data_IF_128031981346
#
_entry.id   IF_128031981346
#
_cell.length_a   1.000
_cell.length_b   1.000
_cell.length_c   1.000
_cell.angle_alpha   90.00
_cell.angle_beta   90.00
_cell.angle_gamma   90.00
#
_symmetry.space_group_name_H-M   'P 1'
#
loop_
_entity.id
_entity.type
_entity.pdbx_description
1 polymer ?
#
# COMPACT_ATOMS: atom_id res chain seq x y z
N UNK A 1 -26.23 -32.30 -2.07
CA UNK A 1 -24.78 -32.56 -2.88
C UNK A 1 -24.05 -31.64 -2.61
N UNK A 2 -22.90 -31.41 -1.41
CA UNK A 2 -21.87 -30.06 -1.64
C UNK A 2 -21.16 -30.43 -2.52
N UNK A 3 -20.67 -29.38 -3.63
CA UNK A 3 -20.00 -30.18 -4.52
C UNK A 3 -17.92 -29.10 -3.70
N UNK A 4 -17.43 -30.26 -3.64
CA UNK A 4 -15.94 -29.64 -2.80
C UNK A 4 -15.72 -29.52 -4.32
N UNK A 5 -15.89 -27.84 -4.32
CA UNK A 5 -15.50 -27.20 -5.24
C UNK A 5 -13.83 -27.02 -4.98
N UNK A 6 -12.85 -27.28 -6.08
CA UNK A 6 -11.40 -27.14 -5.80
C UNK A 6 -10.64 -26.14 -5.46
N UNK A 7 -10.09 -25.75 -4.25
CA UNK A 7 -9.25 -24.34 -4.10
C UNK A 7 -8.32 -24.50 -5.10
N UNK A 8 -8.10 -23.54 -5.67
CA UNK A 8 -6.67 -23.06 -6.71
C UNK A 8 -6.17 -21.72 -6.25
N UNK A 9 -4.89 -21.65 -5.80
CA UNK A 9 -4.30 -20.84 -5.91
C UNK A 9 -3.46 -20.21 -7.33
N UNK A 10 -3.68 -18.99 -7.69
CA UNK A 10 -2.64 -18.66 -8.64
C UNK A 10 -1.98 -17.52 -8.76
N UNK A 11 -0.65 -17.03 -9.07
CA UNK A 11 0.43 -16.18 -9.01
C UNK A 11 -0.01 -15.99 -10.36
N UNK A 12 -0.07 -13.98 -10.24
CA UNK A 12 -0.15 -13.19 -11.94
C UNK A 12 1.17 -12.24 -11.49
N UNK A 13 2.00 -12.50 -12.34
CA UNK A 13 2.88 -11.35 -12.47
C UNK A 13 3.00 -9.88 -13.08
N UNK A 14 1.32 -9.70 -13.67
CA UNK A 14 0.72 -8.48 -13.60
C UNK A 14 -0.23 -8.07 -13.16
N UNK A 15 -0.85 -7.02 -13.18
CA UNK A 15 -2.20 -6.57 -12.82
C UNK A 15 -2.96 -7.09 -14.32
N UNK A 16 -2.93 -6.78 -15.37
CA UNK A 16 -3.35 -7.35 -17.16
C UNK A 16 -3.98 -8.52 -17.21
N UNK A 17 -3.08 -9.12 -16.33
CA UNK A 17 -3.20 -10.53 -16.33
C UNK A 17 -4.64 -11.51 -15.03
N UNK A 18 -5.07 -10.09 -14.23
CA UNK A 18 -6.30 -10.14 -14.03
C UNK A 18 -7.11 -9.74 -14.28
N UNK A 19 -8.75 -10.08 -14.69
CA UNK A 19 -9.80 -8.94 -15.10
C UNK A 19 -10.12 -7.71 -13.96
N UNK A 20 -10.39 -6.53 -14.46
CA UNK A 20 -10.82 -5.37 -14.22
C UNK A 20 -11.84 -5.83 -13.20
N UNK A 21 -12.84 -6.44 -13.44
CA UNK A 21 -14.25 -6.73 -12.70
C UNK A 21 -13.87 -7.27 -11.77
N UNK A 22 -13.08 -8.79 -11.87
CA UNK A 22 -12.87 -9.62 -10.64
C UNK A 22 -11.85 -8.85 -9.57
N UNK A 23 -10.80 -8.04 -9.83
CA UNK A 23 -10.19 -7.46 -8.80
C UNK A 23 -10.72 -6.69 -7.93
N UNK A 24 -12.03 -5.31 -8.58
CA UNK A 24 -12.50 -4.64 -8.17
C UNK A 24 -13.80 -5.18 -7.39
N UNK A 25 -14.11 -5.94 -7.62
CA UNK A 25 -15.15 -6.89 -7.21
C UNK A 25 -14.90 -7.53 -5.63
N UNK A 26 -13.12 -8.27 -5.33
CA UNK A 26 -12.28 -8.68 -4.63
C UNK A 26 -12.41 -7.46 -3.41
N UNK A 27 -11.90 -6.54 -4.34
CA UNK A 27 -11.28 -4.62 -3.56
C UNK A 27 -12.53 -4.20 -2.83
N UNK A 28 -14.19 -4.39 -3.56
CA UNK A 28 -14.69 -3.62 -2.95
C UNK A 28 -15.53 -4.37 -1.66
N UNK A 29 -16.55 -3.44 -0.87
CA UNK A 29 -17.11 -3.78 0.34
C UNK A 29 -18.34 -3.80 -0.24
N UNK A 30 -18.59 -4.29 -1.83
CA UNK A 30 -20.35 -5.01 -2.13
C UNK A 30 -20.53 -4.14 -3.59
N UNK A 31 -19.37 -2.89 -4.21
CA UNK A 31 -19.53 -2.00 -4.98
C UNK A 31 -19.45 -2.58 -6.13
N UNK A 32 -19.33 -1.91 -7.48
CA UNK A 32 -18.54 -2.23 -8.43
C UNK A 32 -17.02 -1.88 -8.77
N UNK A 33 -16.87 -0.90 -7.93
CA UNK A 33 -15.63 -0.50 -7.63
C UNK A 33 -15.01 -0.23 -6.22
N UNK A 34 -13.58 -0.24 -6.07
CA UNK A 34 -13.73 -0.13 -4.73
C UNK A 34 -13.83 1.46 -4.21
N UNK A 35 -14.33 1.65 -2.90
CA UNK A 35 -14.38 2.74 -1.82
C UNK A 35 -12.97 3.73 -2.08
N UNK A 36 -11.66 2.91 -1.74
CA UNK A 36 -10.90 3.40 -2.23
C UNK A 36 -10.05 3.32 -3.33
N UNK A 37 -9.66 4.41 -3.99
CA UNK A 37 -8.88 4.39 -5.48
C UNK A 37 -7.70 4.02 -5.33
N UNK A 38 -6.89 3.75 -4.42
CA UNK A 38 -6.08 2.81 -3.82
C UNK A 38 -5.80 1.27 -4.59
N UNK A 39 -6.93 1.07 -4.31
CA UNK A 39 -7.00 -0.23 -4.29
C UNK A 39 -7.58 -0.43 -5.65
N UNK A 40 -8.22 0.08 -7.07
CA UNK A 40 -8.18 -0.12 -8.13
C UNK A 40 -7.21 -0.71 -8.90
N UNK A 41 -8.03 -1.61 -9.41
CA UNK A 41 -7.24 -2.76 -10.68
C UNK A 41 -6.42 -0.89 -11.81
N UNK A 42 -7.71 -0.17 -12.26
CA UNK A 42 -6.71 0.64 -12.97
C UNK A 42 -5.45 1.70 -12.05
N UNK A 43 -5.11 1.64 -11.08
CA UNK A 43 -4.04 2.46 -10.43
C UNK A 43 -3.21 1.31 -10.19
N UNK A 44 -3.22 0.23 -10.32
CA UNK A 44 -2.15 -0.83 -10.09
C UNK A 44 -1.98 -1.49 -11.80
N UNK A 45 -2.52 -1.15 -12.44
CA UNK A 45 -2.14 -1.33 -13.89
C UNK A 45 -1.64 -0.07 -14.73
N UNK A 46 -1.91 1.35 -13.86
CA UNK A 46 -1.15 2.47 -14.59
C UNK A 46 0.20 2.22 -14.20
N UNK A 47 0.44 2.33 -12.33
CA UNK A 47 1.71 2.08 -12.11
C UNK A 47 3.02 0.95 -13.10
N UNK A 48 2.67 -0.17 -13.34
CA UNK A 48 2.94 -1.19 -14.14
C UNK A 48 3.21 -0.92 -15.78
N UNK A 49 2.11 0.07 -16.12
CA UNK A 49 2.53 0.28 -17.95
C UNK A 49 3.41 1.60 -17.59
N UNK A 50 3.19 2.59 -16.99
CA UNK A 50 3.74 3.76 -16.47
C UNK A 50 5.21 3.29 -16.20
N UNK A 51 5.53 1.72 -15.90
CA UNK A 51 6.86 1.41 -15.23
C UNK A 51 7.11 1.83 -13.70
N UNK A 52 6.61 2.45 -13.28
CA UNK A 52 7.04 2.63 -12.04
C UNK A 52 7.11 1.40 -10.94
N UNK A 53 6.31 0.40 -11.00
CA UNK A 53 5.90 -0.82 -10.61
C UNK A 53 6.54 -1.65 -11.15
N UNK A 54 7.71 -2.25 -11.63
CA UNK A 54 8.24 -3.01 -12.52
C UNK A 54 9.31 -3.70 -11.69
N UNK A 55 9.51 -4.99 -12.53
CA UNK A 55 11.24 -5.29 -12.38
C UNK A 55 12.21 -5.01 -11.97
N UNK A 56 12.30 -3.78 -13.24
CA UNK A 56 13.70 -3.05 -13.53
C UNK A 56 13.45 -1.84 -12.35
N UNK A 57 12.41 -1.65 -11.61
CA UNK A 57 12.52 -0.58 -10.51
C UNK A 57 12.33 -1.44 -9.35
N UNK A 58 12.64 -2.38 -9.04
CA UNK A 58 12.21 -3.36 -8.01
C UNK A 58 11.04 -3.73 -7.41
N UNK A 59 10.02 -3.68 -8.12
CA UNK A 59 8.69 -3.49 -7.75
C UNK A 59 7.81 -4.70 -9.06
N UNK A 60 8.60 -5.89 -8.88
CA UNK A 60 7.56 -7.13 -9.57
C UNK A 60 7.00 -7.69 -9.41
N UNK A 61 5.78 -7.40 -9.57
CA UNK A 61 4.25 -7.75 -9.34
C UNK A 61 4.42 -9.22 -9.58
N UNK A 62 3.75 -9.94 -8.37
CA UNK A 62 3.24 -11.57 -8.00
C UNK A 62 1.83 -11.47 -7.65
N UNK A 63 1.21 -10.72 -7.63
CA UNK A 63 -0.41 -11.14 -7.09
C UNK A 63 -0.58 -12.50 -6.94
N UNK A 64 -1.46 -12.58 -5.80
CA UNK A 64 -1.89 -14.17 -5.50
C UNK A 64 -3.25 -13.87 -5.78
N UNK A 65 -4.16 -14.37 -6.21
CA UNK A 65 -5.59 -14.58 -6.55
C UNK A 65 -5.63 -16.29 -6.22
N UNK A 66 -7.17 -16.02 -5.42
CA UNK A 66 -7.42 -17.53 -4.85
C UNK A 66 -8.69 -17.79 -5.28
N UNK A 67 -9.27 -19.04 -6.03
CA UNK A 67 -10.47 -19.39 -6.89
C UNK A 67 -11.02 -20.58 -6.11
N UNK A 68 -12.36 -20.95 -5.56
CA UNK A 68 -13.20 -21.56 -5.64
C UNK A 68 -13.72 -22.23 -7.06
N UNK A 69 -13.65 -23.44 -7.64
CA UNK A 69 -13.77 -23.48 -8.94
C UNK A 69 -13.27 -22.68 -10.03
N UNK A 70 -14.66 -22.06 -10.38
CA UNK A 70 -14.39 -21.14 -11.45
C UNK A 70 -14.55 -19.74 -10.53
N UNK A 71 -14.76 -19.37 -9.19
CA UNK A 71 -14.73 -18.40 -8.99
C UNK A 71 -14.26 -18.00 -7.81
N UNK A 72 -13.68 -16.74 -8.12
CA UNK A 72 -12.54 -15.53 -7.48
C UNK A 72 -13.44 -15.71 -5.96
N UNK A 73 -12.18 -15.76 -5.16
CA UNK A 73 -12.44 -15.78 -3.51
C UNK A 73 -11.98 -14.71 -2.83
N UNK A 74 -10.55 -14.99 -3.40
CA UNK A 74 -9.54 -13.41 -2.53
C UNK A 74 -8.42 -12.91 -3.09
N UNK A 75 -7.64 -12.38 -3.07
CA UNK A 75 -6.94 -11.48 -3.83
C UNK A 75 -5.66 -10.88 -2.98
N UNK A 76 -4.27 -10.89 -3.07
CA UNK A 76 -3.20 -10.32 -2.03
C UNK A 76 -2.23 -9.41 -3.24
N UNK A 77 -2.76 -7.95 -3.74
CA UNK A 77 -1.90 -7.36 -4.06
C UNK A 77 -0.04 -7.53 -3.85
N UNK A 78 0.64 -8.37 -4.46
CA UNK A 78 1.91 -8.50 -3.77
C UNK A 78 3.07 -7.95 -4.58
N UNK A 79 4.39 -7.76 -4.77
CA UNK A 79 5.35 -7.57 -5.21
C UNK A 79 6.69 -8.55 -4.68
N UNK A 80 7.35 -8.89 -5.50
CA UNK A 80 8.75 -9.09 -5.43
C UNK A 80 9.59 -8.37 -5.43
N UNK A 81 10.50 -7.46 -4.41
CA UNK A 81 10.80 -6.58 -3.69
C UNK A 81 12.51 -6.65 -3.83
N UNK A 82 13.11 -5.74 -4.68
CA UNK A 82 14.74 -5.65 -4.25
C UNK A 82 15.28 -4.70 -3.80
N UNK A 83 14.73 -4.09 -2.48
CA UNK A 83 14.81 -3.01 -1.83
C UNK A 83 13.31 -2.16 -1.45
N UNK A 84 13.60 -1.57 0.12
CA UNK A 84 12.37 -0.99 0.12
C UNK A 84 11.77 0.64 0.34
N UNK A 85 12.36 1.13 -1.04
CA UNK A 85 12.10 2.43 -1.64
C UNK A 85 10.92 2.30 -2.12
N UNK A 86 10.04 3.26 -1.60
CA UNK A 86 8.88 3.45 -1.68
C UNK A 86 7.68 2.74 -1.28
N UNK A 87 8.17 2.06 0.03
CA UNK A 87 7.20 1.17 0.59
C UNK A 87 6.97 2.18 2.45
N UNK A 88 7.76 3.10 2.42
CA UNK A 88 7.48 4.35 3.30
C UNK A 88 7.44 3.37 4.71
N UNK A 89 7.87 2.07 4.92
CA UNK A 89 8.33 1.84 5.98
C UNK A 89 10.28 1.73 6.30
N UNK A 90 10.69 1.95 7.19
CA UNK A 90 12.04 2.24 7.53
C UNK A 90 12.89 1.40 7.89
N UNK A 91 12.97 -0.13 7.06
CA UNK A 91 13.68 -1.15 7.74
C UNK A 91 14.88 -1.22 7.48
N UNK A 92 15.26 0.18 6.81
CA UNK A 92 17.50 -0.24 6.59
C UNK A 92 18.07 -0.86 7.83
N UNK A 93 17.15 -0.88 8.94
CA UNK A 93 18.51 -1.32 10.04
C UNK A 93 18.33 -2.12 10.28
N UNK A 94 17.48 -3.21 10.05
CA UNK A 94 16.99 -4.44 9.56
C UNK A 94 17.43 -5.33 9.11
N UNK A 95 17.56 -4.64 7.49
CA UNK A 95 18.36 -5.18 6.33
C UNK A 95 20.30 -5.15 6.84
N UNK A 96 20.31 -4.17 7.27
CA UNK A 96 21.91 -3.94 7.29
C UNK A 96 22.09 -5.72 8.61
N UNK A 97 21.17 -5.57 9.80
CA UNK A 97 21.61 -6.28 10.53
C UNK A 97 21.69 -7.61 10.20
N UNK A 98 20.66 -7.87 9.15
CA UNK A 98 20.28 -9.40 8.54
C UNK A 98 21.69 -9.59 7.61
N UNK A 99 22.29 -8.98 6.75
CA UNK A 99 23.36 -8.83 6.05
C UNK A 99 24.77 -8.84 6.93
N UNK A 100 24.77 -8.06 7.74
CA UNK A 100 25.93 -8.53 8.84
C UNK A 100 26.03 -9.47 9.46
N UNK A 101 24.73 -10.16 9.46
CA UNK A 101 25.10 -11.64 10.05
C UNK A 101 24.92 -12.58 9.36
N UNK A 102 25.37 -12.20 8.06
CA UNK A 102 25.58 -13.10 6.43
C UNK A 102 24.42 -13.54 5.74
N UNK A 103 23.11 -13.08 6.61
CA UNK A 103 22.01 -13.22 5.21
C UNK A 103 21.32 -12.31 4.47
N UNK A 104 20.46 -12.78 3.43
CA UNK A 104 20.41 -11.51 2.72
C UNK A 104 18.78 -11.23 3.19
N UNK A 105 19.06 -9.78 3.37
CA UNK A 105 17.21 -9.16 3.42
C UNK A 105 16.87 -9.17 2.04
N UNK A 106 16.86 -8.81 0.68
CA UNK A 106 16.21 -8.79 -0.30
C UNK A 106 16.66 -9.85 -0.96
N UNK A 107 16.21 -10.65 -1.93
CA UNK A 107 14.72 -9.90 -2.03
C UNK A 107 13.86 -10.90 -1.21
N UNK A 108 12.35 -9.79 -0.60
CA UNK A 108 11.31 -10.08 0.06
C UNK A 108 10.29 -9.74 -1.11
N UNK A 109 9.04 -10.59 -0.37
CA UNK A 109 7.47 -10.21 -0.74
C UNK A 109 6.97 -8.89 0.01
N UNK A 110 6.01 -8.14 -0.18
CA UNK A 110 5.50 -6.96 -0.15
C UNK A 110 3.97 -6.82 -0.16
N UNK A 111 3.18 -6.95 0.44
CA UNK A 111 1.72 -6.28 -0.03
C UNK A 111 1.95 -4.80 0.38
N UNK A 112 1.72 -4.03 -0.53
CA UNK A 112 1.73 -2.66 -0.30
C UNK A 112 0.50 -1.84 -1.41
N UNK A 113 0.16 -0.81 -1.26
CA UNK A 113 -0.24 0.20 -2.00
C UNK A 113 1.52 1.04 -2.59
N UNK A 114 1.80 1.03 -3.65
CA UNK A 114 3.33 1.01 -4.39
C UNK A 114 2.97 2.70 -4.02
N UNK A 115 4.35 3.54 -3.61
CA UNK A 115 4.66 4.97 -3.25
C UNK A 115 3.48 5.86 -2.48
N UNK A 116 2.50 4.94 -1.80
CA UNK A 116 1.76 5.51 -1.23
C UNK A 116 1.59 4.98 0.64
N UNK A 117 1.83 5.44 1.53
CA UNK A 117 1.84 5.01 3.12
C UNK A 117 0.57 5.59 3.16
N UNK A 118 -0.54 5.07 2.54
CA UNK A 118 -2.09 4.83 3.19
C UNK A 118 -2.44 3.46 3.25
N UNK A 119 -3.11 3.49 4.59
CA UNK A 119 -3.54 2.49 5.16
C UNK A 119 -5.14 2.06 4.45
N UNK A 120 -4.93 0.82 4.03
CA UNK A 120 -5.77 0.03 3.17
C UNK A 120 -5.59 -1.49 3.41
N UNK A 121 -6.98 -2.43 3.10
CA UNK A 121 -6.94 -3.46 3.02
C UNK A 121 -5.55 -3.82 2.09
N UNK A 122 -4.70 -5.30 2.40
CA UNK A 122 -4.18 -5.98 1.64
C UNK A 122 -4.84 -7.57 1.00
N UNK A 123 -5.72 -7.99 2.24
CA UNK A 123 -6.36 -9.29 2.04
C UNK A 123 -7.87 -8.91 1.33
N UNK A 124 -7.75 -8.72 0.15
CA UNK A 124 -9.15 -8.37 -0.47
C UNK A 124 -9.87 -9.72 -0.76
N UNK A 125 -10.90 -9.71 0.08
CA UNK A 125 -11.62 -10.87 -0.19
C UNK A 125 -13.82 -9.96 -0.12
N UNK A 126 -14.17 -10.55 -1.21
CA UNK A 126 -15.81 -10.09 -1.33
C UNK A 126 -16.22 -9.94 0.16
N UNK A 127 -16.28 -11.09 0.66
CA UNK A 127 -17.21 -11.03 2.51
C UNK A 127 -16.55 -10.89 3.41
N UNK A 128 -15.17 -10.52 3.53
CA UNK A 128 -14.46 -10.89 4.58
C UNK A 128 -14.01 -11.95 5.26
N UNK A 129 -13.92 -12.89 5.01
CA UNK A 129 -13.97 -14.04 5.46
C UNK A 129 -12.38 -14.28 5.67
N UNK A 130 -12.45 -14.51 7.27
CA UNK A 130 -11.03 -14.75 7.84
C UNK A 130 -10.19 -15.97 7.16
N UNK A 131 -10.74 -16.93 7.00
CA UNK A 131 -10.39 -18.30 6.38
C UNK A 131 -9.91 -17.89 4.75
N UNK A 132 -10.62 -17.73 4.22
CA UNK A 132 -9.72 -16.68 3.11
C UNK A 132 -8.24 -15.80 3.10
N UNK A 133 -8.76 -14.94 4.29
CA UNK A 133 -7.56 -13.70 4.08
C UNK A 133 -6.45 -14.79 4.87
N UNK A 134 -6.30 -15.59 5.66
CA UNK A 134 -5.84 -16.95 6.26
C UNK A 134 -4.85 -17.55 5.13
N UNK A 135 -5.56 -17.67 4.15
CA UNK A 135 -4.88 -18.35 2.91
C UNK A 135 -4.19 -17.97 2.08
N UNK A 136 -4.58 -16.31 2.11
CA UNK A 136 -3.94 -15.79 1.19
C UNK A 136 -2.77 -15.59 2.20
N UNK A 137 -2.08 -15.10 3.11
CA UNK A 137 -1.20 -15.09 4.08
C UNK A 137 0.11 -16.24 4.19
N UNK A 138 -1.13 -17.70 3.74
CA UNK A 138 -0.31 -18.82 4.00
C UNK A 138 0.27 -19.23 2.68
N UNK A 139 -0.51 -18.72 1.19
CA UNK A 139 -0.12 -18.66 -0.11
C UNK A 139 0.82 -17.71 -0.06
N UNK A 140 1.27 -16.17 0.44
CA UNK A 140 2.39 -15.63 0.31
C UNK A 140 3.77 -16.11 0.45
N UNK A 141 3.56 -16.93 2.02
CA UNK A 141 4.48 -17.76 2.65
C UNK A 141 5.16 -18.65 1.92
N UNK A 142 4.54 -19.25 0.90
CA UNK A 142 4.78 -20.53 0.29
C UNK A 142 5.28 -20.35 -0.89
N UNK A 143 4.83 -19.20 -1.38
CA UNK A 143 5.74 -18.27 -2.33
C UNK A 143 6.44 -17.44 -2.41
N UNK A 144 6.86 -16.74 -1.01
CA UNK A 144 8.23 -16.49 -0.68
C UNK A 144 9.43 -17.72 -0.83
N UNK A 145 9.19 -18.55 -0.42
CA UNK A 145 9.90 -20.15 0.06
C UNK A 145 9.84 -20.19 -1.53
N UNK A 146 9.08 -20.52 -2.66
CA UNK A 146 9.62 -21.25 -3.66
C UNK A 146 10.27 -19.90 -4.44
N UNK A 147 10.23 -18.67 -4.63
CA UNK A 147 11.17 -17.25 -4.93
C UNK A 147 11.99 -17.49 -4.19
N UNK A 148 12.67 -18.13 -3.20
CA UNK A 148 13.70 -17.81 -2.30
C UNK A 148 14.05 -16.19 -1.52
N UNK A 149 12.31 -16.11 -1.26
CA UNK A 149 12.38 -14.65 -0.78
C UNK A 149 12.75 -14.61 1.06
N UNK A 150 13.17 -13.62 1.26
CA UNK A 150 13.74 -13.68 2.68
C UNK A 150 12.61 -13.79 3.39
N UNK A 151 11.51 -13.24 3.33
CA UNK A 151 10.63 -12.56 4.25
C UNK A 151 9.29 -12.64 3.80
N UNK A 152 8.01 -12.37 4.06
CA UNK A 152 6.97 -11.23 3.56
C UNK A 152 6.64 -10.48 4.51
N UNK A 153 6.07 -9.05 3.75
CA UNK A 153 5.58 -7.96 4.46
C UNK A 153 4.43 -7.42 3.89
N UNK A 154 3.65 -7.11 4.78
CA UNK A 154 2.39 -6.18 4.43
C UNK A 154 2.57 -4.67 5.35
N UNK A 155 2.38 -3.69 4.71
CA UNK A 155 2.41 -2.54 4.87
C UNK A 155 0.68 -1.80 5.22
N UNK A 156 0.50 -0.89 6.02
CA UNK A 156 -0.24 0.19 6.51
C UNK A 156 -1.59 -1.29 6.32
N UNK A 157 -1.59 -1.98 7.21
CA UNK A 157 -2.82 -2.92 6.83
C UNK A 157 -3.84 -2.45 8.02
N UNK A 158 -5.08 -2.65 7.61
CA UNK A 158 -6.09 -2.23 8.41
C UNK A 158 -6.36 -3.38 9.99
N UNK A 159 -6.89 -3.08 10.81
CA UNK A 159 -7.22 -3.66 12.50
C UNK A 159 -7.11 -5.05 12.30
N UNK A 160 -8.28 -4.96 11.74
CA UNK A 160 -8.86 -6.60 11.15
C UNK A 160 -7.79 -7.55 10.69
N UNK A 161 -6.80 -6.78 9.80
CA UNK A 161 -6.03 -7.52 8.93
C UNK A 161 -4.89 -7.90 10.45
N UNK A 162 -4.57 -7.00 10.83
CA UNK A 162 -3.69 -7.40 11.60
C UNK A 162 -4.38 -8.30 13.08
N UNK A 163 -5.24 -8.21 13.11
CA UNK A 163 -5.63 -9.80 14.04
C UNK A 163 -5.56 -10.67 13.54
N UNK A 164 -6.00 -11.13 12.29
CA UNK A 164 -6.13 -12.13 11.75
C UNK A 164 -4.08 -12.67 11.14
N UNK A 165 -3.59 -11.84 11.04
CA UNK A 165 -2.19 -12.35 10.73
C UNK A 165 -1.56 -12.76 11.89
N UNK A 166 -1.65 -11.94 13.16
CA UNK A 166 -0.99 -12.04 14.70
C UNK A 166 -2.08 -13.38 15.09
N UNK A 167 -2.68 -13.97 14.82
CA UNK A 167 -3.43 -15.61 14.49
C UNK A 167 -3.16 -16.57 13.97
N UNK A 168 -1.91 -16.07 13.08
CA UNK A 168 -1.23 -16.77 12.17
C UNK A 168 0.37 -16.78 12.56
N UNK A 169 0.52 -16.68 13.80
CA UNK A 169 2.41 -15.73 14.21
C UNK A 169 2.55 -14.74 13.33
N UNK A 170 2.28 -14.38 12.55
CA UNK A 170 3.02 -13.04 11.59
C UNK A 170 3.11 -11.91 12.88
N UNK A 171 4.07 -11.23 12.62
CA UNK A 171 5.20 -10.09 13.43
C UNK A 171 4.48 -9.05 13.33
N UNK A 172 3.85 -8.57 14.65
CA UNK A 172 3.39 -6.87 14.06
C UNK A 172 3.91 -6.02 14.83
N UNK A 173 4.06 -5.08 13.96
CA UNK A 173 4.85 -3.18 13.61
C UNK A 173 3.92 -2.49 13.75
N UNK A 174 4.14 -1.63 14.96
CA UNK A 174 3.28 -0.45 14.91
C UNK A 174 4.20 0.66 14.43
N UNK A 175 4.34 1.44 13.73
CA UNK A 175 4.39 3.00 13.70
C UNK A 175 3.65 4.07 14.14
N UNK A 176 4.45 5.33 14.14
CA UNK A 176 3.40 6.11 14.34
C UNK A 176 3.40 6.89 13.24
N UNK A 177 1.87 7.92 12.70
CA UNK A 177 1.63 8.55 11.77
C UNK A 177 1.28 9.92 12.75
N UNK A 178 1.50 11.03 12.35
CA UNK A 178 0.98 12.20 13.07
C UNK A 178 -0.06 13.09 11.39
N UNK A 179 -0.92 12.71 12.26
CA UNK A 179 -2.39 13.43 11.33
C UNK A 179 -2.98 15.10 12.00
N UNK A 180 -3.30 15.87 11.17
CA UNK A 180 -3.96 17.22 11.62
C UNK A 180 -5.23 17.39 11.38
N UNK A 181 -5.76 17.12 12.53
CA UNK A 181 -7.57 17.22 11.68
C UNK A 181 -7.92 18.88 12.45
N UNK A 182 -8.19 19.54 11.15
CA UNK A 182 -9.09 20.62 11.17
C UNK A 182 -10.39 21.14 12.37
N UNK A 183 -10.15 21.15 13.72
CA UNK A 183 -11.22 21.60 14.23
C UNK A 183 -12.05 22.54 14.27
N UNK A 184 -12.45 22.93 12.96
CA UNK A 184 -13.19 23.80 12.51
C UNK A 184 -12.57 25.04 12.29
N UNK A 185 -11.50 25.34 12.28
CA UNK A 185 -10.65 26.73 11.82
C UNK A 185 -11.40 26.84 10.41
N UNK A 186 -11.78 28.25 10.05
CA UNK A 186 -11.99 28.89 9.32
C UNK A 186 -10.96 29.90 8.33
N UNK A 187 -9.94 30.04 8.80
CA UNK A 187 -9.02 30.92 8.83
C UNK A 187 -7.86 30.12 8.91
N UNK A 188 -6.04 30.23 8.81
CA UNK A 188 -5.00 29.81 9.06
C UNK A 188 -4.85 30.85 10.05
N UNK A 189 -5.10 31.69 10.07
CA UNK A 189 -4.79 32.76 11.32
C UNK A 189 -5.49 32.55 12.84
N UNK A 190 -6.95 31.96 12.74
CA UNK A 190 -7.32 31.13 13.53
C UNK A 190 -6.49 29.86 14.20
N UNK A 191 -6.71 29.01 13.36
CA UNK A 191 -5.43 28.40 13.83
C UNK A 191 -4.14 28.84 14.59
N UNK A 192 -3.58 29.72 14.02
CA UNK A 192 -2.79 30.23 14.71
C UNK A 192 -2.50 30.73 16.43
N UNK A 193 -4.09 31.13 16.14
CA UNK A 193 -3.67 31.64 17.79
C UNK A 193 -3.88 30.32 18.94
N UNK A 194 -4.54 29.19 18.24
CA UNK A 194 -4.28 28.01 19.35
C UNK A 194 -3.12 27.97 19.78
N UNK A 195 -2.00 28.72 18.72
CA UNK A 195 -0.68 28.11 19.18
C UNK A 195 0.02 29.01 20.26
N UNK A 196 1.14 28.22 20.66
CA UNK A 196 1.98 29.51 22.00
C UNK A 196 2.25 30.71 21.13
N UNK A 197 2.55 31.65 21.68
CA UNK A 197 3.30 32.83 20.89
C UNK A 197 4.21 32.76 20.23
N UNK A 198 5.58 31.98 20.78
CA UNK A 198 6.57 31.97 20.39
C UNK A 198 6.30 30.65 18.69
N UNK A 199 5.86 30.09 19.11
CA UNK A 199 5.61 29.27 18.02
C UNK A 199 4.48 30.09 16.36
N UNK A 200 3.57 31.20 16.87
CA UNK A 200 2.91 31.41 16.25
C UNK A 200 3.92 32.50 15.49
N UNK A 201 4.83 33.62 15.86
CA UNK A 201 5.31 34.29 15.75
C UNK A 201 6.48 33.76 15.04
N UNK A 202 7.18 32.29 14.79
CA UNK A 202 7.91 31.94 14.60
C UNK A 202 7.44 31.69 12.58
N UNK A 203 6.09 30.90 13.12
CA UNK A 203 5.32 30.35 11.94
C UNK A 203 5.45 31.82 11.05
N UNK A 204 4.74 32.79 11.14
CA UNK A 204 4.36 34.11 10.54
C UNK A 204 5.50 34.50 9.97
N UNK A 205 6.68 34.27 10.43
CA UNK A 205 8.11 34.75 9.92
C UNK A 205 8.32 33.91 9.25
N UNK A 206 8.48 32.66 9.06
CA UNK A 206 8.65 31.60 7.89
C UNK A 206 7.51 31.92 6.73
N UNK A 207 6.87 31.84 7.07
CA UNK A 207 5.89 32.19 5.73
C UNK A 207 5.81 33.67 5.04
N UNK A 208 6.35 34.55 5.98
CA UNK A 208 6.57 35.92 4.76
C UNK A 208 8.09 36.33 4.54
N UNK A 209 9.61 35.05 5.15
CA UNK A 209 10.42 35.00 4.31
C UNK A 209 10.62 33.99 3.35
N UNK A 210 9.49 33.11 3.25
CA UNK A 210 9.56 32.45 2.01
C UNK A 210 9.01 32.99 0.99
N UNK A 211 8.51 33.93 0.91
CA UNK A 211 7.89 34.97 -0.20
C UNK A 211 9.09 36.32 -0.05
N UNK A 212 10.37 36.32 0.16
CA UNK A 212 11.57 36.94 0.11
C UNK A 212 11.46 36.95 -1.46
N UNK A 213 12.89 38.24 -2.21
CA UNK A 213 13.02 38.13 -3.78
C UNK A 213 12.38 37.22 -4.47
N UNK A 214 11.24 37.89 -4.41
CA UNK A 214 10.07 37.75 -5.87
C UNK A 214 9.47 36.74 -5.96
N UNK A 215 9.85 35.76 -5.00
CA UNK A 215 9.01 34.32 -5.45
C UNK A 215 7.53 34.23 -5.16
N UNK A 216 6.85 33.73 -6.24
CA UNK A 216 5.78 33.52 -6.38
C UNK A 216 5.19 32.09 -6.16
N UNK A 217 4.03 32.28 -5.50
CA UNK A 217 3.00 30.75 -5.57
C UNK A 217 2.24 30.80 -6.19
N UNK A 218 1.75 30.28 -6.94
CA UNK A 218 0.56 30.01 -8.49
C UNK A 218 -0.10 28.80 -8.13
N UNK A 219 -1.49 28.83 -7.94
CA UNK A 219 -1.82 27.78 -7.79
C UNK A 219 -2.15 27.46 -9.15
N UNK A 220 -2.06 25.81 -10.21
CA UNK A 220 -2.29 25.73 -11.50
C UNK A 220 -2.66 24.28 -11.39
N UNK A 221 -4.21 24.36 -12.23
CA UNK A 221 -4.95 23.50 -12.59
C UNK A 221 -6.05 22.86 -13.30
N UNK A 222 -6.43 21.52 -13.55
CA UNK A 222 -6.67 21.16 -14.47
C UNK A 222 -6.07 22.03 -16.21
N UNK A 223 -6.91 22.56 -17.09
CA UNK A 223 -6.12 22.84 -18.31
C UNK A 223 -4.73 23.57 -17.83
N UNK A 224 -4.71 24.62 -17.09
CA UNK A 224 -3.34 25.37 -16.92
C UNK A 224 -2.15 24.37 -17.33
N UNK A 225 -2.16 23.35 -16.37
CA UNK A 225 -0.80 22.12 -16.12
C UNK A 225 -0.93 21.45 -17.63
N UNK A 226 -1.77 22.04 -18.55
CA UNK A 226 -0.78 21.72 -20.11
C UNK A 226 0.21 22.36 -20.16
N UNK A 227 0.57 23.74 -19.77
CA UNK A 227 1.69 24.80 -20.43
C UNK A 227 2.99 24.30 -19.39
N UNK A 228 3.10 23.88 -18.43
CA UNK A 228 4.09 23.11 -17.36
C UNK A 228 4.40 22.35 -17.62
N UNK A 229 5.49 22.66 -18.53
CA UNK A 229 6.92 21.47 -18.42
C UNK A 229 8.18 21.63 -17.64
#
# INVERSE_FOLDING_TARGET
>A
MSENSELTISVHPTTASIPSATWNALASSGGEKPDNPFLDHAFFLALEESGCATGATGWQPQHILISRGAEPIGLMPLFLKSHSMGEYVFDHAWADAIERAGGNYYPKLQSSVPFTPASAPKLLTRDGSADTQTLLLQASEALAERLGASSVHATFVTGDEEAIAASVDWLVRHDTQFHWTNDGFKTFDEFLDTLQSRKRKAIRRERREALIDGITCEWVTGTDLTEIR
#
